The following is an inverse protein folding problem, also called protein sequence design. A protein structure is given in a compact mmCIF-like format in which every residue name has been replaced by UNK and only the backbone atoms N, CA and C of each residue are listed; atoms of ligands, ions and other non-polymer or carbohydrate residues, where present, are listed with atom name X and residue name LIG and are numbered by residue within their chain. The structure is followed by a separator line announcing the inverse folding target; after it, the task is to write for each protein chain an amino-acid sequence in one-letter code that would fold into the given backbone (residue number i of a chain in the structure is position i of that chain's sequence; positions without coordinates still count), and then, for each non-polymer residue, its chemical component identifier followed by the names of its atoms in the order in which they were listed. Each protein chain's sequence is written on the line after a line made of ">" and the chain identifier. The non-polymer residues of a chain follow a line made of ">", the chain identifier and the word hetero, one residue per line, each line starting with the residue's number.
data_IF_410829506515
#
_entry.id   IF_410829506515
#
_cell.length_a   1.000
_cell.length_b   1.000
_cell.length_c   1.000
_cell.angle_alpha   90.00
_cell.angle_beta   90.00
_cell.angle_gamma   90.00
#
_symmetry.space_group_name_H-M   'P 1'
#
loop_
_entity.id
_entity.type
_entity.pdbx_description
1 polymer ?
#
# COMPACT_ATOMS: atom_id res chain seq x y z
N UNK A 1 -26.09 0.73 -38.47
CA UNK A 1 -25.55 1.30 -36.92
C UNK A 1 -24.59 0.14 -36.52
N UNK A 2 -23.59 0.07 -36.32
CA UNK A 2 -22.87 -1.13 -35.77
C UNK A 2 -21.11 -0.73 -35.21
N UNK A 3 -21.58 -0.24 -34.25
CA UNK A 3 -20.32 0.20 -33.75
C UNK A 3 -20.12 -1.15 -32.08
N UNK A 4 -19.40 -2.00 -32.42
CA UNK A 4 -19.26 -3.22 -31.49
C UNK A 4 -17.97 -2.70 -30.81
N UNK A 5 -18.78 -2.03 -29.60
CA UNK A 5 -17.79 -2.02 -28.29
C UNK A 5 -17.08 -3.35 -27.63
N UNK A 6 -15.88 -3.72 -28.26
CA UNK A 6 -14.66 -4.89 -27.50
C UNK A 6 -14.38 -4.08 -26.56
N UNK A 7 -14.53 -3.93 -25.98
CA UNK A 7 -14.06 -3.24 -24.18
C UNK A 7 -13.08 -3.93 -24.19
N UNK A 8 -11.34 -3.59 -24.62
CA UNK A 8 -10.32 -4.23 -24.38
C UNK A 8 -10.39 -4.39 -22.54
N UNK A 9 -10.76 -5.44 -21.96
CA UNK A 9 -10.99 -5.57 -21.00
C UNK A 9 -9.33 -5.58 -20.86
N UNK A 10 -9.19 -4.57 -19.57
CA UNK A 10 -8.03 -4.38 -19.12
C UNK A 10 -7.44 -5.09 -18.28
N UNK A 11 -5.98 -5.48 -18.02
CA UNK A 11 -5.54 -6.49 -17.49
C UNK A 11 -6.25 -6.65 -15.76
N UNK A 12 -6.45 -7.30 -15.37
CA UNK A 12 -6.74 -6.97 -13.69
C UNK A 12 -5.80 -6.54 -12.55
N UNK A 13 -4.40 -7.17 -13.31
CA UNK A 13 -3.62 -7.01 -12.49
C UNK A 13 -2.74 -6.01 -13.12
N UNK A 14 -2.88 -4.78 -14.06
CA UNK A 14 -2.43 -3.46 -13.89
C UNK A 14 -2.29 -2.44 -12.81
N UNK A 15 -1.12 -1.93 -13.10
CA UNK A 15 -0.60 -0.88 -12.14
C UNK A 15 -2.00 0.12 -11.57
N UNK A 16 -2.68 0.35 -12.59
CA UNK A 16 -3.89 0.83 -12.27
C UNK A 16 -4.76 0.73 -11.33
N UNK A 17 -4.83 -0.53 -11.64
CA UNK A 17 -6.31 -1.69 -10.76
C UNK A 17 -5.20 -1.72 -9.46
N UNK A 18 -4.17 -2.05 -9.40
CA UNK A 18 -3.57 -2.40 -8.52
C UNK A 18 -2.86 -1.83 -7.39
N UNK A 19 -3.19 0.12 -7.59
CA UNK A 19 -2.50 0.72 -7.09
C UNK A 19 -2.87 0.83 -5.40
N UNK A 20 -2.01 1.61 -4.24
CA UNK A 20 -2.70 1.66 -3.39
C UNK A 20 -3.64 2.44 -3.10
N UNK A 21 -4.28 3.22 -3.86
CA UNK A 21 -5.33 4.12 -3.71
C UNK A 21 -6.45 3.32 -4.67
N UNK A 22 -6.32 2.53 -5.27
CA UNK A 22 -7.44 1.96 -6.35
C UNK A 22 -8.04 0.65 -5.27
N UNK A 23 -6.95 -0.12 -4.57
CA UNK A 23 -7.35 -0.99 -3.63
C UNK A 23 -7.94 -0.67 -2.21
N UNK A 24 -9.21 -1.12 -1.74
CA UNK A 24 -9.07 -0.99 -0.30
C UNK A 24 -8.35 -1.77 0.76
N UNK A 25 -7.48 -1.43 1.67
CA UNK A 25 -7.17 -2.56 2.91
C UNK A 25 -8.30 -3.80 3.63
N UNK A 26 -7.39 -4.78 3.54
CA UNK A 26 -8.70 -5.84 3.72
C UNK A 26 -7.71 -6.65 5.02
N UNK A 27 -8.36 -6.00 6.38
CA UNK A 27 -7.96 -6.67 7.61
C UNK A 27 -7.56 -8.64 7.49
N UNK A 28 -6.40 -8.80 7.93
CA UNK A 28 -6.43 -10.68 7.82
C UNK A 28 -7.22 -11.47 8.49
N UNK A 29 -7.64 -10.35 10.00
CA UNK A 29 -9.27 -11.25 10.53
C UNK A 29 -9.92 -10.73 10.24
N UNK A 30 -11.08 -11.03 9.10
CA UNK A 30 -12.05 -11.76 9.74
C UNK A 30 -12.37 -13.17 8.87
N UNK A 31 -12.82 -14.02 9.03
CA UNK A 31 -13.51 -15.54 7.65
C UNK A 31 -14.97 -14.40 8.03
N UNK A 32 -15.48 -13.67 7.04
CA UNK A 32 -16.74 -13.34 5.92
C UNK A 32 -16.32 -12.29 5.77
N UNK A 33 -17.26 -11.75 4.00
CA UNK A 33 -17.13 -10.82 3.55
C UNK A 33 -16.84 -9.22 4.75
N UNK A 34 -15.86 -9.10 4.16
CA UNK A 34 -15.24 -8.03 5.70
C UNK A 34 -16.20 -6.68 5.41
N UNK A 35 -17.63 -6.35 6.22
CA UNK A 35 -18.28 -5.49 5.74
C UNK A 35 -17.92 -4.05 6.20
N UNK A 36 -17.89 -3.02 5.80
CA UNK A 36 -17.44 -1.74 5.57
C UNK A 36 -17.56 -1.43 7.27
N UNK A 37 -18.49 -1.68 8.16
CA UNK A 37 -18.47 -1.66 9.55
C UNK A 37 -16.67 -2.53 10.34
N UNK A 38 -16.97 -3.38 9.92
CA UNK A 38 -15.57 -4.08 10.19
C UNK A 38 -14.23 -3.41 10.13
N UNK A 39 -13.80 -3.27 8.99
CA UNK A 39 -12.91 -1.99 8.37
C UNK A 39 -12.80 -0.79 9.23
N UNK A 40 -14.08 0.19 9.35
CA UNK A 40 -14.26 0.97 10.58
C UNK A 40 -14.23 0.95 11.56
N UNK A 41 -14.31 0.28 12.20
CA UNK A 41 -14.20 -0.40 13.48
C UNK A 41 -12.70 -0.62 13.78
N UNK A 42 -12.03 -1.58 13.38
CA UNK A 42 -10.84 -1.88 13.01
C UNK A 42 -9.81 -0.22 12.73
N UNK A 43 -10.35 0.84 11.67
CA UNK A 43 -9.46 1.63 12.03
C UNK A 43 -9.63 2.74 12.87
N UNK A 44 -11.23 2.81 13.68
CA UNK A 44 -11.33 3.06 15.14
C UNK A 44 -10.23 2.25 16.24
N UNK A 45 -10.06 1.53 16.43
CA UNK A 45 -8.80 1.08 17.38
C UNK A 45 -7.62 1.45 16.51
N UNK A 46 -7.11 1.11 15.07
CA UNK A 46 -6.22 2.07 14.79
C UNK A 46 -5.53 2.88 15.83
N UNK A 47 -6.59 4.16 15.19
CA UNK A 47 -6.92 5.55 15.36
C UNK A 47 -7.16 6.08 16.78
N UNK A 48 -7.35 5.17 17.77
CA UNK A 48 -7.40 5.20 19.58
C UNK A 48 -6.03 5.24 19.76
N UNK A 49 -5.21 3.92 19.22
CA UNK A 49 -3.56 3.27 19.21
C UNK A 49 -2.93 4.85 18.94
N UNK A 50 -3.16 5.68 17.62
CA UNK A 50 -2.21 6.51 17.15
C UNK A 50 -2.99 7.47 18.32
N UNK A 51 -3.72 8.38 18.81
CA UNK A 51 -3.95 8.81 19.64
C UNK A 51 -3.67 8.87 20.97
N UNK A 52 -2.67 7.95 21.58
CA UNK A 52 -2.21 7.43 22.50
C UNK A 52 -0.81 7.42 22.52
N UNK A 53 -0.28 7.60 21.14
CA UNK A 53 1.13 8.02 21.27
C UNK A 53 1.63 9.05 20.11
N UNK A 54 2.69 9.47 20.21
CA UNK A 54 3.22 10.81 20.02
C UNK A 54 3.94 10.38 18.17
N UNK A 55 4.48 8.91 18.46
CA UNK A 55 5.41 8.36 17.40
C UNK A 55 4.84 7.12 16.86
N UNK A 56 3.77 6.94 16.21
CA UNK A 56 2.84 5.64 15.82
C UNK A 56 3.75 5.47 14.20
N UNK A 57 3.76 3.77 14.31
CA UNK A 57 4.39 3.36 13.19
C UNK A 57 3.26 2.06 12.67
N UNK A 58 3.38 1.94 10.93
CA UNK A 58 2.44 1.22 10.78
C UNK A 58 4.19 -0.32 9.84
N UNK A 59 3.80 -1.21 10.32
CA UNK A 59 5.59 -2.28 10.03
C UNK A 59 5.01 -3.16 9.25
N UNK A 60 5.79 -4.54 8.82
CA UNK A 60 5.68 -5.14 8.22
C UNK A 60 6.40 -5.23 6.97
N UNK A 61 7.05 -6.50 5.99
CA UNK A 61 7.60 -6.75 5.21
C UNK A 61 6.82 -5.86 4.29
N UNK A 62 8.11 -6.08 2.78
CA UNK A 62 7.92 -5.26 1.76
C UNK A 62 6.26 -6.11 0.82
N UNK A 63 5.62 -4.53 0.17
CA UNK A 63 4.43 -5.49 -0.30
C UNK A 63 3.29 -6.39 -0.11
N UNK A 64 3.49 -5.85 1.90
CA UNK A 64 1.98 -6.62 2.57
C UNK A 64 1.65 -5.45 2.62
N UNK A 65 1.17 -4.68 2.38
CA UNK A 65 -0.20 -3.41 2.05
C UNK A 65 -0.11 -2.24 3.25
N UNK A 66 1.23 -2.28 3.40
CA UNK A 66 0.98 -0.67 4.09
C UNK A 66 0.84 0.39 3.49
N UNK A 67 1.22 0.57 2.77
CA UNK A 67 0.46 1.79 1.88
C UNK A 67 -0.76 1.62 1.33
N UNK A 68 -1.57 0.79 1.15
CA UNK A 68 -2.94 0.51 1.02
C UNK A 68 -4.12 0.73 2.46
N UNK A 69 -3.00 0.44 3.56
CA UNK A 69 -3.75 0.25 4.57
C UNK A 69 -3.59 1.92 4.78
N UNK A 70 -2.54 2.86 4.80
CA UNK A 70 -2.60 4.53 4.71
C UNK A 70 -3.33 4.68 4.57
N UNK A 71 -3.69 4.46 2.68
CA UNK A 71 -4.58 5.13 2.04
C UNK A 71 -6.19 5.11 2.21
N UNK A 72 -6.13 4.00 2.95
CA UNK A 72 -7.75 3.66 3.49
C UNK A 72 -7.77 4.06 4.70
N UNK A 73 -6.73 4.36 5.63
CA UNK A 73 -6.65 5.11 7.39
C UNK A 73 -7.01 6.31 6.92
N UNK A 74 -6.68 7.01 5.73
CA UNK A 74 -6.35 8.37 5.69
C UNK A 74 -7.70 9.37 5.15
N UNK A 75 -8.87 9.20 5.13
CA UNK A 75 -9.85 10.13 5.45
C UNK A 75 -10.00 10.24 6.45
N UNK A 76 -10.08 9.12 7.43
CA UNK A 76 -10.53 9.02 8.91
C UNK A 76 -9.66 10.04 9.65
N UNK A 77 -8.11 9.55 9.32
CA UNK A 77 -7.12 10.52 9.94
C UNK A 77 -7.03 11.96 9.39
N UNK A 78 -7.60 12.34 8.66
CA UNK A 78 -8.09 13.70 8.43
C UNK A 78 -9.21 14.49 8.77
N UNK A 79 -10.20 13.41 9.14
CA UNK A 79 -11.22 13.73 10.11
C UNK A 79 -10.55 14.19 11.77
N UNK A 80 -10.12 13.35 11.69
CA UNK A 80 -9.70 13.21 13.51
C UNK A 80 -8.42 14.58 13.55
N UNK A 81 -7.93 14.64 12.69
CA UNK A 81 -6.87 15.96 13.30
C UNK A 81 -7.12 16.55 12.26
N UNK A 82 -6.66 18.26 13.37
CA UNK A 82 -6.59 19.51 12.75
C UNK A 82 -6.12 19.67 11.23
N UNK A 83 -5.41 18.70 10.99
CA UNK A 83 -4.36 19.06 9.67
C UNK A 83 -3.60 18.08 9.67
N UNK A 84 -3.53 17.14 8.42
CA UNK A 84 -2.76 16.20 8.19
C UNK A 84 -1.73 16.20 7.03
N UNK A 85 -0.49 16.22 6.86
CA UNK A 85 0.19 16.44 6.01
C UNK A 85 1.06 14.68 5.32
N UNK A 86 0.78 14.51 4.53
CA UNK A 86 0.75 13.32 3.63
C UNK A 86 2.11 13.38 2.76
N UNK A 87 2.87 12.29 3.03
CA UNK A 87 4.07 12.25 1.83
C UNK A 87 4.57 11.40 1.48
N UNK A 88 4.64 10.31 0.30
CA UNK A 88 4.62 8.96 0.27
C UNK A 88 6.50 9.05 -0.14
N UNK A 89 7.44 8.61 -0.03
CA UNK A 89 8.25 8.70 -0.14
C UNK A 89 8.72 7.18 -1.60
N UNK A 90 9.26 7.63 -2.68
CA UNK A 90 9.19 6.66 -3.84
C UNK A 90 10.65 6.65 -4.12
N UNK A 91 11.54 5.39 -3.72
CA UNK A 91 12.44 5.35 -4.57
C UNK A 91 12.53 4.44 -6.04
N UNK A 92 13.05 4.89 -6.77
CA UNK A 92 13.51 4.11 -8.08
C UNK A 92 15.18 3.20 -8.30
N UNK A 93 14.61 2.10 -7.87
CA UNK A 93 15.60 1.48 -7.35
C UNK A 93 16.38 0.78 -8.84
N UNK A 94 16.01 1.82 -10.18
CA UNK A 94 16.94 2.32 -11.09
C UNK A 94 17.86 3.27 -11.02
N UNK A 95 17.80 4.03 -9.87
CA UNK A 95 18.53 5.40 -9.95
C UNK A 95 20.13 5.11 -9.66
N UNK A 96 20.85 6.02 -10.07
CA UNK A 96 22.10 6.03 -9.71
C UNK A 96 22.40 6.77 -8.39
N UNK A 97 23.34 6.50 -7.75
CA UNK A 97 23.80 6.34 -6.48
C UNK A 97 23.79 8.25 -5.93
N UNK A 98 24.07 8.79 -6.84
CA UNK A 98 24.22 10.30 -6.79
C UNK A 98 22.73 11.00 -6.64
N UNK A 99 21.69 10.38 -7.95
CA UNK A 99 19.96 10.67 -7.83
C UNK A 99 19.97 10.41 -6.50
N UNK A 100 19.88 9.07 -5.57
CA UNK A 100 19.29 8.82 -4.50
C UNK A 100 19.73 9.40 -3.69
N UNK A 101 20.95 9.72 -3.22
CA UNK A 101 21.38 10.76 -2.69
C UNK A 101 20.65 12.02 -2.87
N UNK A 102 20.61 12.73 -3.49
CA UNK A 102 20.19 13.82 -3.92
C UNK A 102 18.25 13.63 -3.26
N UNK A 103 17.72 12.70 -3.65
CA UNK A 103 15.92 12.70 -3.88
C UNK A 103 16.19 12.27 -2.00
N UNK A 104 17.20 11.96 -1.13
CA UNK A 104 16.91 11.47 0.26
C UNK A 104 17.29 12.94 0.87
N UNK A 105 17.52 14.05 0.53
CA UNK A 105 17.85 14.95 0.85
C UNK A 105 16.90 16.09 0.24
N UNK A 106 16.38 16.32 -0.35
CA UNK A 106 15.01 17.16 -1.19
C UNK A 106 13.41 15.91 -0.47
N UNK A 107 13.71 15.13 -0.22
CA UNK A 107 12.41 14.29 0.65
C UNK A 107 12.88 14.70 2.01
N UNK A 108 14.06 14.73 3.07
CA UNK A 108 14.36 15.00 4.21
C UNK A 108 13.95 16.98 3.97
N UNK A 109 14.22 17.23 3.05
CA UNK A 109 13.80 19.07 3.16
C UNK A 109 12.41 19.44 2.94
N UNK A 110 11.43 18.40 1.80
CA UNK A 110 10.08 18.23 1.67
C UNK A 110 9.60 18.29 3.44
N UNK A 111 9.87 16.91 4.01
CA UNK A 111 9.20 16.68 5.03
C UNK A 111 9.87 17.55 5.73
N UNK A 112 10.73 18.05 6.41
CA UNK A 112 10.67 19.38 7.01
C UNK A 112 10.28 20.73 6.95
N UNK A 113 10.23 21.24 5.68
CA UNK A 113 8.88 21.94 5.17
C UNK A 113 7.92 21.60 5.51
N UNK A 114 6.69 21.05 5.38
CA UNK A 114 5.49 19.97 5.69
C UNK A 114 5.52 20.15 7.22
N UNK A 115 6.52 19.72 7.96
CA UNK A 115 6.56 19.45 9.36
C UNK A 115 6.63 20.93 10.22
N UNK A 116 7.13 21.85 9.37
CA UNK A 116 6.90 23.25 9.88
C UNK A 116 5.59 23.99 9.88
N UNK A 117 5.01 23.46 8.32
CA UNK A 117 3.60 24.17 8.16
C UNK A 117 2.24 23.77 8.54
N UNK A 118 2.96 22.12 9.56
CA UNK A 118 2.10 21.90 10.73
C UNK A 118 1.42 22.51 11.96
N UNK A 119 0.32 23.01 12.25
CA UNK A 119 -0.03 23.41 14.03
C UNK A 119 0.16 22.68 14.43
N UNK A 120 0.11 22.79 15.77
CA UNK A 120 0.34 21.84 17.44
C UNK A 120 -1.25 21.36 17.18
N UNK A 121 -0.47 19.75 17.36
CA UNK A 121 -2.00 18.76 17.38
C UNK A 121 -1.95 18.18 15.70
N UNK A 122 -1.33 18.93 14.73
CA UNK A 122 -1.40 18.25 13.62
C UNK A 122 -0.89 16.30 13.32
N UNK A 123 -1.48 16.15 12.13
CA UNK A 123 -0.58 14.85 11.86
C UNK A 123 0.60 14.95 10.83
N UNK A 124 1.63 14.69 10.81
CA UNK A 124 2.49 14.34 9.75
C UNK A 124 2.48 12.68 9.45
N UNK A 125 2.09 12.44 8.05
CA UNK A 125 2.53 11.03 7.31
C UNK A 125 3.52 10.41 6.73
N UNK A 126 4.56 9.67 7.06
CA UNK A 126 5.55 9.53 5.80
C UNK A 126 5.41 8.20 5.88
N UNK A 127 4.84 7.66 4.33
CA UNK A 127 5.15 6.21 3.93
C UNK A 127 6.25 6.28 2.91
N UNK A 128 6.65 5.04 3.88
CA UNK A 128 8.39 4.74 3.32
C UNK A 128 9.88 5.64 4.49
N UNK A 129 9.27 5.24 5.43
CA UNK A 129 10.31 5.70 6.90
C UNK A 129 11.82 5.46 6.61
N UNK A 130 11.95 4.33 6.16
CA UNK A 130 13.53 3.51 5.84
C UNK A 130 13.85 4.07 4.70
N UNK A 131 13.24 4.99 3.53
CA UNK A 131 13.93 5.86 2.68
C UNK A 131 14.68 6.74 2.87
N UNK A 132 14.68 7.53 4.16
CA UNK A 132 15.04 8.77 4.42
C UNK A 132 16.35 8.57 5.24
N UNK A 133 17.31 9.68 5.24
CA UNK A 133 18.29 9.30 5.89
C UNK A 133 18.59 9.34 6.91
N UNK A 134 19.46 8.88 8.23
CA UNK A 134 19.17 8.58 9.48
C UNK A 134 19.05 10.57 9.99
N UNK A 135 20.15 11.14 10.01
CA UNK A 135 20.21 12.32 10.19
C UNK A 135 18.79 13.37 9.83
N UNK A 136 18.25 12.63 9.10
CA UNK A 136 16.53 13.37 8.91
C UNK A 136 15.72 12.88 10.03
N UNK A 137 15.79 11.78 9.70
CA UNK A 137 14.95 10.61 10.54
C UNK A 137 14.64 10.95 11.66
N UNK A 138 15.55 11.07 13.01
CA UNK A 138 16.30 11.51 14.25
C UNK A 138 15.71 13.14 14.36
N UNK A 139 15.95 14.23 12.68
CA UNK A 139 15.67 15.19 13.62
C UNK A 139 14.14 15.52 13.39
N UNK A 140 13.53 14.88 12.27
CA UNK A 140 11.99 15.01 11.92
C UNK A 140 11.03 14.37 13.49
N UNK A 141 11.64 13.12 13.83
CA UNK A 141 11.20 12.71 15.07
C UNK A 141 11.40 13.36 16.81
N UNK A 142 12.80 13.91 16.60
CA UNK A 142 12.39 15.31 17.34
C UNK A 142 12.07 16.26 17.52
N UNK A 143 11.74 16.81 16.25
CA UNK A 143 11.03 18.07 16.08
C UNK A 143 9.36 18.06 16.25
N UNK A 144 9.11 16.71 16.02
CA UNK A 144 7.46 16.74 15.73
C UNK A 144 7.27 16.90 17.24
N UNK A 145 8.17 16.47 18.20
CA UNK A 145 7.90 16.31 19.75
C UNK A 145 7.59 17.67 20.34
N UNK A 146 8.96 18.67 19.73
CA UNK A 146 8.70 19.87 20.17
C UNK A 146 7.54 21.05 19.23
N UNK A 147 7.37 20.49 18.27
CA UNK A 147 6.14 21.13 18.20
C UNK A 147 4.63 20.65 17.58
N UNK A 148 4.46 19.42 19.11
CA UNK A 148 3.49 18.73 18.84
C UNK A 148 2.72 18.72 18.05
N UNK A 149 3.65 17.91 17.03
CA UNK A 149 2.81 17.39 16.03
C UNK A 149 2.39 15.46 16.39
N UNK A 150 2.22 14.99 15.84
CA UNK A 150 2.18 13.41 15.68
C UNK A 150 2.74 13.05 14.51
N UNK A 151 2.92 11.97 14.25
CA UNK A 151 4.14 11.11 13.58
C UNK A 151 3.62 10.41 13.41
N UNK A 152 2.50 10.06 12.19
CA UNK A 152 2.63 8.19 11.87
C UNK A 152 2.99 8.43 10.37
N UNK A 153 4.46 6.57 10.41
CA UNK A 153 4.81 5.98 9.19
C UNK A 153 4.60 4.64 9.00
N UNK A 154 5.08 4.27 7.53
CA UNK A 154 5.07 2.95 7.17
C UNK A 154 6.59 2.63 7.54
N UNK A 155 7.79 1.26 7.83
CA UNK A 155 8.51 0.58 7.86
C UNK A 155 8.44 -0.23 8.10
N UNK A 156 9.54 -1.29 7.52
CA UNK A 156 9.82 -2.72 7.39
C UNK A 156 9.84 -3.29 8.96
N UNK A 157 10.93 -2.67 9.80
CA UNK A 157 10.88 -2.59 11.33
C UNK A 157 10.57 -1.50 12.03
N UNK A 158 9.95 -1.50 13.22
CA UNK A 158 9.81 -0.84 13.99
C UNK A 158 11.32 0.20 14.24
N UNK A 159 10.45 1.47 13.91
CA UNK A 159 11.68 2.41 14.08
C UNK A 159 11.89 3.27 15.63
N UNK A 160 13.43 3.33 16.11
CA UNK A 160 13.76 3.67 17.54
C UNK A 160 13.00 4.80 18.28
N UNK A 161 12.35 4.30 19.33
CA UNK A 161 11.33 5.71 19.85
C UNK A 161 9.70 5.58 19.53
N UNK A 162 9.27 4.57 18.30
CA UNK A 162 8.15 4.24 17.60
C UNK A 162 7.39 3.45 18.33
N UNK A 163 5.75 3.43 18.92
CA UNK A 163 4.97 2.78 19.02
C UNK A 163 4.19 1.92 17.56
N UNK A 164 4.49 0.23 17.80
CA UNK A 164 3.74 -0.24 16.57
C UNK A 164 2.46 -0.35 16.76
N UNK A 165 1.25 0.45 15.86
CA UNK A 165 0.32 0.35 16.15
C UNK A 165 -0.50 -0.60 15.31
N UNK A 166 0.29 -1.15 13.93
CA UNK A 166 -0.14 -2.34 13.14
C UNK A 166 0.97 -2.52 12.59
N UNK A 167 0.98 -4.03 12.85
CA UNK A 167 1.78 -4.95 11.72
C UNK A 167 1.08 -5.90 10.42
N UNK A 168 1.22 -5.76 9.20
CA UNK A 168 1.11 -6.07 7.92
C UNK A 168 2.17 -7.18 7.93
N UNK A 169 0.13 -8.10 7.33
CA UNK A 169 1.23 -10.10 7.06
C UNK A 169 0.45 -9.94 5.38
N UNK A 170 1.02 -10.87 5.02
CA UNK A 170 0.35 -11.70 3.49
C UNK A 170 0.00 -12.47 4.07
N UNK A 171 -1.25 -13.03 3.81
CA UNK A 171 -1.69 -15.06 4.37
C UNK A 171 -2.58 -15.31 2.81
N UNK A 172 -2.31 -16.94 2.84
CA UNK A 172 -2.77 -17.20 1.74
C UNK A 172 -4.18 -16.88 1.26
N UNK A 173 -5.35 -16.64 2.49
CA UNK A 173 -6.34 -16.72 2.42
C UNK A 173 -6.86 -15.08 2.07
N UNK A 174 -6.00 -14.18 2.07
CA UNK A 174 -5.98 -12.68 1.73
C UNK A 174 -5.81 -12.54 0.78
N UNK A 175 -4.75 -13.29 0.15
CA UNK A 175 -4.42 -13.38 -1.07
C UNK A 175 -5.48 -13.76 -2.36
N UNK A 176 -5.81 -14.81 -2.25
CA UNK A 176 -6.98 -15.42 -2.97
C UNK A 176 -8.00 -14.53 -2.82
N UNK A 177 -8.30 -14.31 -1.84
CA UNK A 177 -9.57 -12.88 -1.75
C UNK A 177 -9.89 -11.87 -2.72
N UNK A 178 -8.46 -11.52 -2.48
CA UNK A 178 -7.68 -10.16 -3.04
C UNK A 178 -8.00 -10.65 -4.84
N UNK A 179 -7.47 -11.91 -5.20
CA UNK A 179 -7.20 -11.90 -6.46
C UNK A 179 -9.13 -12.33 -7.14
N UNK A 180 -9.94 -12.86 -6.33
CA UNK A 180 -10.99 -13.00 -6.71
C UNK A 180 -11.55 -11.63 -6.87
N UNK A 181 -11.46 -10.56 -6.07
CA UNK A 181 -12.05 -9.63 -6.34
C UNK A 181 -11.47 -8.80 -7.59
N UNK A 182 -9.98 -8.51 -7.42
CA UNK A 182 -9.58 -7.96 -8.95
C UNK A 182 -10.09 -8.81 -10.50
N UNK A 183 -10.13 -10.11 -10.42
CA UNK A 183 -10.76 -11.14 -11.42
C UNK A 183 -12.23 -11.41 -11.92
N UNK A 184 -13.01 -10.62 -11.08
CA UNK A 184 -14.52 -10.59 -10.59
C UNK A 184 -15.05 -10.73 -12.19
N UNK A 185 -14.53 -9.67 -12.91
CA UNK A 185 -15.00 -8.91 -13.93
C UNK A 185 -14.18 -9.49 -15.28
N UNK A 186 -13.48 -10.63 -14.37
CA UNK A 186 -12.61 -11.01 -16.24
C UNK A 186 -13.39 -12.42 -16.37
N UNK A 187 -12.88 -12.70 -17.84
CA UNK A 187 -13.50 -14.07 -18.15
C UNK A 187 -13.31 -15.49 -17.71
N UNK A 188 -13.95 -16.30 -17.37
CA UNK A 188 -14.17 -17.57 -16.51
C UNK A 188 -12.83 -18.19 -16.69
N UNK A 189 -12.24 -18.22 -17.86
CA UNK A 189 -10.78 -18.96 -18.25
C UNK A 189 -10.11 -17.93 -17.42
N UNK A 190 -9.17 -16.76 -17.32
CA UNK A 190 -8.76 -16.25 -16.91
C UNK A 190 -9.15 -16.19 -14.48
N UNK A 191 -10.15 -16.38 -14.44
CA UNK A 191 -10.33 -16.30 -13.07
C UNK A 191 -10.01 -17.97 -12.67
N UNK A 192 -10.04 -18.73 -13.55
CA UNK A 192 -9.73 -20.46 -13.09
C UNK A 192 -8.16 -20.27 -13.10
N UNK A 193 -7.69 -19.89 -14.31
CA UNK A 193 -5.97 -19.97 -14.27
C UNK A 193 -5.37 -19.26 -12.91
N UNK A 194 -5.97 -17.50 -12.84
CA UNK A 194 -5.55 -17.34 -11.43
C UNK A 194 -5.52 -17.88 -10.28
N UNK A 195 -6.74 -18.66 -9.70
CA UNK A 195 -6.90 -19.59 -9.01
C UNK A 195 -6.00 -20.21 -8.53
N UNK A 196 -6.53 -21.14 -9.77
CA UNK A 196 -4.94 -22.26 -9.82
C UNK A 196 -3.50 -22.08 -9.75
N UNK A 197 -3.26 -20.83 -9.84
CA UNK A 197 -1.92 -20.67 -9.39
C UNK A 197 -1.58 -19.91 -8.37
N UNK A 198 -2.50 -19.44 -7.87
CA UNK A 198 -2.40 -19.06 -5.98
C UNK A 198 -2.83 -19.85 -5.15
N UNK A 199 -3.49 -21.00 -5.95
CA UNK A 199 -3.75 -22.29 -5.33
C UNK A 199 -2.12 -23.33 -5.42
N UNK A 200 -1.51 -22.90 -5.76
CA UNK A 200 -0.61 -23.94 -6.06
C UNK A 200 0.96 -23.19 -5.42
N UNK A 201 0.80 -22.20 -5.13
CA UNK A 201 2.03 -20.98 -4.16
C UNK A 201 1.66 -21.48 -2.69
N UNK A 202 2.67 -21.43 -2.11
CA UNK A 202 2.82 -21.35 -0.91
C UNK A 202 2.99 -19.80 -0.35
N UNK A 203 2.35 -19.18 0.04
CA UNK A 203 1.76 -17.45 0.66
C UNK A 203 2.34 -18.21 1.83
N UNK A 204 3.23 -17.29 2.51
CA UNK A 204 3.37 -17.27 3.65
C UNK A 204 3.87 -15.56 4.16
N UNK A 205 3.65 -15.41 5.55
CA UNK A 205 3.99 -13.89 5.91
C UNK A 205 4.24 -12.89 5.84
N UNK A 206 5.73 -13.24 5.26
CA UNK A 206 6.75 -12.30 4.49
C UNK A 206 6.37 -12.66 2.73
N UNK A 207 5.57 -12.88 2.11
CA UNK A 207 5.15 -13.05 0.85
C UNK A 207 4.71 -11.53 0.24
N UNK A 208 5.56 -11.28 -0.47
CA UNK A 208 5.52 -9.69 -1.29
C UNK A 208 4.36 -9.84 -2.26
N UNK A 209 3.00 -9.41 -1.64
CA UNK A 209 1.56 -9.53 -2.87
C UNK A 209 2.03 -8.44 -4.13
N UNK A 210 2.88 -7.84 -4.00
CA UNK A 210 2.85 -6.71 -5.25
C UNK A 210 3.81 -7.89 -6.72
N UNK A 211 4.87 -8.51 -5.63
CA UNK A 211 6.01 -9.58 -6.98
C UNK A 211 4.57 -10.61 -7.46
N UNK A 212 3.97 -10.86 -6.68
CA UNK A 212 2.67 -12.03 -7.39
C UNK A 212 2.05 -11.31 -8.08
N UNK A 213 1.27 -10.07 -7.80
CA UNK A 213 0.41 -9.41 -8.81
C UNK A 213 1.28 -9.39 -10.39
N UNK A 214 2.35 -9.21 -9.93
CA UNK A 214 3.48 -9.17 -11.45
C UNK A 214 3.67 -10.20 -12.18
N UNK A 215 3.82 -11.16 -11.26
CA UNK A 215 3.66 -12.39 -12.23
C UNK A 215 2.02 -12.92 -12.43
N UNK A 216 1.14 -12.61 -11.98
CA UNK A 216 -0.24 -12.51 -12.61
C UNK A 216 -0.86 -11.94 -13.54
N UNK A 217 0.05 -10.56 -13.92
CA UNK A 217 0.09 -9.37 -14.64
C UNK A 217 0.56 -10.61 -16.20
N UNK A 218 2.30 -10.71 -16.21
CA UNK A 218 2.75 -11.50 -16.91
C UNK A 218 1.49 -13.00 -18.12
N UNK A 219 1.22 -13.65 -16.59
CA UNK A 219 0.50 -15.16 -17.12
C UNK A 219 -0.78 -14.45 -17.93
N UNK A 220 -1.29 -13.34 -17.25
CA UNK A 220 -3.12 -12.85 -18.40
C UNK A 220 -2.17 -12.43 -19.38
N UNK A 221 -1.46 -11.65 -19.86
CA UNK A 221 -0.84 -11.22 -20.92
C UNK A 221 -0.51 -12.21 -21.78
N UNK A 222 0.57 -13.17 -21.47
CA UNK A 222 0.19 -14.52 -22.15
C UNK A 222 -0.73 -15.22 -22.41
N UNK A 223 -1.75 -15.67 -21.79
CA UNK A 223 -2.91 -16.30 -22.43
C UNK A 223 -3.33 -15.11 -23.34
N UNK A 224 -3.75 -14.46 -23.26
CA UNK A 224 -4.45 -12.78 -24.33
C UNK A 224 -3.08 -13.14 -25.82
N UNK A 225 -2.23 -12.90 -25.55
CA UNK A 225 -1.48 -13.30 -26.64
C UNK A 225 -1.72 -14.52 -27.77
N UNK A 226 -1.92 -15.83 -27.13
CA UNK A 226 -2.11 -16.77 -27.36
C UNK A 226 -3.59 -16.95 -28.29
N UNK A 227 -4.31 -16.25 -27.49
CA UNK A 227 -5.87 -16.21 -27.89
C UNK A 227 -6.05 -15.29 -28.95
N UNK A 228 -5.32 -14.17 -28.99
CA UNK A 228 -4.92 -13.58 -30.56
C UNK A 228 -4.34 -14.09 -31.70
N UNK A 229 -3.57 -14.50 -31.43
CA UNK A 229 -2.21 -15.32 -32.55
C UNK A 229 -3.36 -16.71 -32.78
N UNK A 230 -3.75 -17.32 -31.85
CA UNK A 230 -5.06 -18.35 -32.57
C UNK A 230 -6.45 -17.44 -33.09
N UNK A 231 -6.19 -16.68 -33.50
CA UNK A 231 -7.59 -16.24 -34.21
C UNK A 231 -7.27 -15.53 -35.60
N UNK A 232 -5.89 -15.52 -35.87
CA UNK A 232 -5.33 -14.61 -36.61
C UNK A 232 -4.77 -16.31 -37.66
N UNK A 233 -4.62 -17.31 -37.28
CA UNK A 233 -3.80 -18.85 -37.56
C UNK A 233 -4.82 -19.34 -38.70
N UNK A 234 -5.95 -18.91 -39.01
CA UNK A 234 -6.39 -19.65 -40.33
C UNK A 234 -6.64 -19.06 -41.13
#
# INVERSE_FOLDING_TARGET
>A
MNSSFGSHLTNPFSTDCISPSSVVYRFAAENRAATDHAVDAHLENLLSKLRECRLGAIIGPHGTGKSTLLHTFLPKLQHAYPQVAFHQLCHDPRDSLRRRFADRVQAGRRIRAALSSLPAGGLLVVDGWEQLGRLSRWWISRSSGSNKVTLLVTAHHRPAGFTVIHETAASSQLVRALAKELTKDSPYRIQKMVDDQIKSRRVNLRTNVRDLWFEMYDLVEESRKEANDGLFGH
#
